data_IF_562398494238
#
_entry.id   IF_562398494238
#
_cell.length_a   1.000
_cell.length_b   1.000
_cell.length_c   1.000
_cell.angle_alpha   90.00
_cell.angle_beta   90.00
_cell.angle_gamma   90.00
#
_symmetry.space_group_name_H-M   'P 1'
#
loop_
_entity.id
_entity.type
_entity.pdbx_description
1 polymer ?
#
# COMPACT_ATOMS: atom_id res chain seq x y z
N UNK A 1 -6.73 -25.69 -80.04
CA UNK A 1 -6.57 -26.76 -79.30
C UNK A 1 -6.24 -26.09 -78.11
N UNK A 2 -7.05 -26.28 -77.07
CA UNK A 2 -7.39 -25.61 -75.20
C UNK A 2 -6.07 -25.56 -74.63
N UNK A 3 -6.30 -24.61 -73.38
CA UNK A 3 -5.00 -25.13 -72.53
C UNK A 3 -4.61 -23.68 -71.79
N UNK A 4 -5.24 -22.79 -71.02
CA UNK A 4 -5.96 -22.63 -69.76
C UNK A 4 -5.09 -22.94 -68.59
N UNK A 5 -5.27 -22.26 -67.72
CA UNK A 5 -4.73 -21.91 -66.79
C UNK A 5 -3.36 -20.70 -66.24
N UNK A 6 -3.69 -19.79 -65.63
CA UNK A 6 -4.07 -19.06 -64.44
C UNK A 6 -3.03 -19.13 -63.49
N UNK A 7 -3.10 -17.94 -62.59
CA UNK A 7 -2.41 -18.01 -61.29
C UNK A 7 -1.18 -17.19 -61.00
N UNK A 8 -0.63 -16.67 -59.97
CA UNK A 8 -0.94 -16.06 -59.23
C UNK A 8 -0.11 -15.35 -57.94
N UNK A 9 -0.21 -14.26 -58.07
CA UNK A 9 0.39 -13.14 -56.85
C UNK A 9 1.39 -14.15 -55.80
N UNK A 10 2.52 -14.13 -55.62
CA UNK A 10 3.25 -14.33 -54.63
C UNK A 10 4.44 -13.01 -54.01
N UNK A 11 3.31 -12.93 -52.97
CA UNK A 11 4.41 -11.98 -52.41
C UNK A 11 5.19 -12.02 -51.57
N UNK A 12 6.38 -11.36 -51.86
CA UNK A 12 7.83 -11.94 -51.15
C UNK A 12 7.61 -11.33 -49.33
N UNK A 13 7.58 -12.72 -48.83
CA UNK A 13 7.69 -12.43 -47.00
C UNK A 13 8.89 -12.39 -46.58
N UNK A 14 9.11 -10.84 -46.35
CA UNK A 14 10.30 -10.71 -45.20
C UNK A 14 11.03 -11.86 -44.81
N UNK A 15 11.39 -12.48 -44.73
CA UNK A 15 12.69 -13.76 -43.84
C UNK A 15 13.03 -12.90 -42.84
N UNK A 16 12.47 -13.44 -41.48
CA UNK A 16 13.30 -12.95 -40.20
C UNK A 16 14.73 -13.92 -40.48
N UNK A 17 15.77 -12.95 -39.94
CA UNK A 17 16.93 -13.90 -40.11
C UNK A 17 17.32 -14.35 -38.44
N UNK A 18 17.52 -15.27 -38.00
CA UNK A 18 17.77 -15.81 -36.65
C UNK A 18 19.09 -15.77 -36.17
N UNK A 19 19.09 -14.49 -35.14
CA UNK A 19 20.33 -14.05 -34.80
C UNK A 19 21.04 -14.84 -34.14
N UNK A 20 22.33 -15.17 -34.50
CA UNK A 20 23.11 -16.45 -33.83
C UNK A 20 23.46 -16.20 -32.22
N UNK A 21 22.79 -17.29 -31.34
CA UNK A 21 22.36 -17.26 -30.15
C UNK A 21 24.15 -17.32 -29.31
N UNK A 22 24.33 -16.55 -28.96
CA UNK A 22 25.17 -16.73 -27.11
C UNK A 22 24.75 -17.02 -26.19
N UNK A 23 25.56 -18.06 -25.49
CA UNK A 23 25.14 -18.61 -24.26
C UNK A 23 24.89 -17.30 -22.99
N UNK A 24 23.80 -17.28 -22.92
CA UNK A 24 23.53 -16.66 -21.54
C UNK A 24 21.81 -17.10 -21.10
N UNK A 25 21.79 -16.66 -19.68
CA UNK A 25 20.92 -16.52 -18.87
C UNK A 25 19.78 -16.78 -19.40
N UNK A 26 18.47 -18.17 -19.04
CA UNK A 26 17.18 -17.76 -19.84
C UNK A 26 16.57 -16.64 -19.53
N UNK A 27 16.79 -15.75 -19.12
CA UNK A 27 16.38 -14.53 -19.38
C UNK A 27 16.30 -13.37 -20.35
N UNK A 28 17.69 -14.06 -20.98
CA UNK A 28 18.28 -12.56 -21.88
C UNK A 28 17.66 -12.85 -23.85
N UNK A 29 16.37 -13.78 -22.97
CA UNK A 29 15.88 -14.00 -24.29
C UNK A 29 14.46 -13.24 -24.64
N UNK A 30 13.88 -12.22 -23.16
CA UNK A 30 12.65 -12.17 -23.22
C UNK A 30 12.30 -10.78 -24.00
N UNK A 31 11.51 -10.63 -25.17
CA UNK A 31 11.42 -9.73 -26.31
C UNK A 31 10.99 -8.30 -25.04
N UNK A 32 11.83 -7.76 -25.70
CA UNK A 32 12.27 -6.21 -25.22
C UNK A 32 10.38 -5.10 -24.34
N UNK A 33 9.77 -5.60 -25.01
CA UNK A 33 8.81 -5.19 -24.67
C UNK A 33 7.94 -5.77 -23.70
N UNK A 34 8.48 -6.76 -22.83
CA UNK A 34 8.19 -7.36 -22.18
C UNK A 34 9.37 -6.81 -20.58
N UNK A 35 10.25 -6.42 -21.34
CA UNK A 35 11.09 -5.63 -20.00
C UNK A 35 10.59 -4.44 -19.92
N UNK A 36 10.06 -3.69 -21.03
CA UNK A 36 9.63 -1.74 -20.92
C UNK A 36 8.52 -2.19 -20.22
N UNK A 37 7.47 -3.31 -20.08
CA UNK A 37 6.48 -3.06 -19.70
C UNK A 37 6.71 -3.44 -17.71
N UNK A 38 7.87 -4.49 -17.77
CA UNK A 38 8.14 -4.69 -16.35
C UNK A 38 8.84 -3.23 -15.23
N UNK A 39 9.59 -2.57 -16.32
CA UNK A 39 10.06 -1.44 -15.92
C UNK A 39 9.13 -0.10 -16.05
N UNK A 40 8.18 -0.40 -16.54
CA UNK A 40 6.77 0.32 -15.92
C UNK A 40 6.00 0.15 -14.99
N UNK A 41 6.47 -1.08 -13.77
CA UNK A 41 5.76 -0.66 -12.91
C UNK A 41 5.64 0.46 -12.02
N UNK A 42 4.34 0.52 -11.57
CA UNK A 42 4.01 1.61 -10.18
C UNK A 42 4.05 1.20 -8.79
N UNK A 43 5.79 0.14 -9.04
CA UNK A 43 5.86 -0.13 -7.80
C UNK A 43 6.56 0.53 -6.75
N UNK A 44 6.22 1.27 -6.08
CA UNK A 44 7.45 2.21 -5.80
C UNK A 44 7.47 3.80 -5.79
N UNK A 45 6.35 3.81 -6.49
CA UNK A 45 6.00 5.52 -6.72
C UNK A 45 4.77 5.81 -6.51
N UNK A 46 4.35 5.40 -5.06
CA UNK A 46 3.32 5.67 -4.01
C UNK A 46 3.89 6.50 -3.23
N UNK A 47 3.44 7.80 -2.28
CA UNK A 47 3.96 8.90 -1.43
C UNK A 47 3.87 7.74 -0.25
N UNK A 48 3.02 6.74 0.11
CA UNK A 48 2.77 5.30 1.15
C UNK A 48 3.96 4.71 0.85
N UNK A 49 4.58 4.02 0.09
CA UNK A 49 4.98 2.61 -0.24
C UNK A 49 6.08 2.97 0.81
N UNK A 50 6.26 3.33 1.67
CA UNK A 50 7.59 3.43 2.68
C UNK A 50 6.72 2.13 3.66
N UNK A 51 5.39 2.79 4.16
CA UNK A 51 4.36 2.48 4.62
C UNK A 51 3.79 0.78 4.60
N UNK A 52 4.02 1.00 3.41
CA UNK A 52 3.77 -0.88 3.04
C UNK A 52 5.17 -1.53 2.87
N UNK A 53 6.48 -1.44 2.45
CA UNK A 53 7.23 -1.79 3.04
C UNK A 53 7.26 -2.00 4.33
N UNK A 54 7.09 -1.37 5.65
CA UNK A 54 7.41 -1.48 6.39
C UNK A 54 6.14 -2.48 7.12
N UNK A 55 4.70 -2.36 6.82
CA UNK A 55 3.95 -3.42 6.91
C UNK A 55 4.06 -4.67 6.72
N UNK A 56 4.54 -4.61 5.60
CA UNK A 56 5.02 -5.81 5.00
C UNK A 56 6.51 -6.58 5.50
N UNK A 57 7.22 -5.79 5.92
CA UNK A 57 7.83 -6.03 6.96
C UNK A 57 8.12 -6.78 8.13
N UNK A 58 6.70 -6.39 8.78
CA UNK A 58 6.29 -7.04 10.19
C UNK A 58 5.77 -8.03 10.23
N UNK A 59 5.24 -9.06 8.91
CA UNK A 59 5.08 -10.22 8.24
C UNK A 59 3.82 -10.74 9.39
N UNK A 60 3.12 -9.73 9.07
CA UNK A 60 1.99 -9.61 10.16
C UNK A 60 0.66 -11.00 9.85
N UNK A 61 0.94 -10.94 8.66
CA UNK A 61 -0.07 -11.75 8.18
C UNK A 61 0.17 -13.20 8.50
N UNK A 62 1.83 -13.71 8.55
CA UNK A 62 2.87 -15.18 8.85
C UNK A 62 2.65 -15.52 10.20
N UNK A 63 2.39 -14.38 11.00
CA UNK A 63 2.57 -14.26 12.56
C UNK A 63 1.01 -14.11 13.39
N UNK A 64 0.14 -13.54 12.76
CA UNK A 64 -0.93 -13.44 13.28
C UNK A 64 -2.41 -13.58 12.57
N UNK A 65 -2.20 -13.29 11.09
CA UNK A 65 -3.55 -14.24 10.38
C UNK A 65 -3.62 -15.78 9.76
N UNK A 66 -2.38 -16.31 9.92
CA UNK A 66 -2.33 -17.35 9.51
C UNK A 66 -3.43 -18.63 10.32
N UNK A 67 -3.56 -18.31 11.58
CA UNK A 67 -4.31 -19.13 12.53
C UNK A 67 -5.31 -18.47 13.13
N UNK A 68 -6.54 -19.28 13.25
CA UNK A 68 -7.95 -18.51 13.84
C UNK A 68 -7.88 -17.59 14.98
N UNK A 69 -6.87 -18.56 16.11
CA UNK A 69 -6.96 -18.11 17.65
C UNK A 69 -5.89 -16.90 17.95
N UNK A 70 -4.75 -17.15 17.02
CA UNK A 70 -3.99 -15.66 16.90
C UNK A 70 -4.20 -14.64 16.17
N UNK A 71 -5.19 -14.64 15.17
CA UNK A 71 -5.74 -13.23 14.13
C UNK A 71 -6.91 -12.74 15.51
N UNK A 72 -7.52 -13.75 16.29
CA UNK A 72 -8.89 -13.30 17.09
C UNK A 72 -8.14 -12.38 18.34
N UNK A 73 -6.81 -12.73 18.92
CA UNK A 73 -6.00 -12.36 19.83
C UNK A 73 -5.57 -11.04 19.60
N UNK A 74 -5.12 -11.02 17.85
CA UNK A 74 -4.47 -9.75 17.53
C UNK A 74 -5.14 -8.47 17.08
N UNK A 75 -6.89 -9.48 16.70
CA UNK A 75 -7.93 -7.82 16.72
C UNK A 75 -8.15 -7.55 18.02
N UNK A 76 -8.64 -8.68 18.92
CA UNK A 76 -9.25 -8.00 20.33
C UNK A 76 -7.88 -6.98 21.01
N UNK A 77 -6.75 -7.33 21.11
CA UNK A 77 -5.39 -6.77 21.18
C UNK A 77 -5.63 -5.18 20.96
N UNK A 78 -5.06 -5.54 19.77
CA UNK A 78 -5.16 -4.07 18.74
C UNK A 78 -6.06 -3.19 18.81
N UNK A 79 -7.59 -3.92 19.33
CA UNK A 79 -8.66 -2.89 19.29
C UNK A 79 -8.52 -2.01 20.69
N UNK A 80 -8.58 -2.87 21.83
CA UNK A 80 -7.89 -2.24 22.56
C UNK A 80 -7.26 -1.19 22.93
N UNK A 81 -6.29 -1.62 22.64
CA UNK A 81 -4.60 -0.76 22.59
C UNK A 81 -4.69 0.46 21.28
N UNK A 82 -5.42 -0.20 20.25
CA UNK A 82 -5.78 1.31 19.91
C UNK A 82 -7.05 2.02 19.85
N UNK A 83 -8.12 1.83 20.28
CA UNK A 83 -9.48 2.85 21.29
C UNK A 83 -8.80 3.36 22.47
N UNK A 84 -7.59 2.37 23.00
CA UNK A 84 -7.22 3.37 23.80
C UNK A 84 -6.17 5.11 23.88
N UNK A 85 -5.57 4.29 22.63
CA UNK A 85 -4.50 5.30 22.31
C UNK A 85 -5.19 6.69 21.69
N UNK A 86 -5.75 6.08 20.64
CA UNK A 86 -6.94 7.20 19.96
C UNK A 86 -7.94 8.08 20.97
N UNK A 87 -8.20 7.38 21.91
CA UNK A 87 -9.11 8.41 22.70
C UNK A 87 -8.00 9.00 23.33
N UNK A 88 -7.31 8.94 23.88
CA UNK A 88 -6.22 9.77 24.19
C UNK A 88 -5.35 10.70 23.91
N UNK A 89 -5.32 10.80 22.36
CA UNK A 89 -4.79 11.45 21.36
C UNK A 89 -5.55 12.39 20.93
N UNK A 90 -6.99 11.85 20.94
CA UNK A 90 -7.85 13.09 20.67
C UNK A 90 -8.53 13.85 22.08
N UNK A 91 -8.52 12.97 22.90
CA UNK A 91 -8.39 14.01 24.35
C UNK A 91 -7.25 15.32 24.60
N UNK A 92 -6.11 14.92 24.15
CA UNK A 92 -5.03 15.33 23.98
C UNK A 92 -5.18 16.52 23.40
N UNK A 93 -5.69 16.27 21.89
CA UNK A 93 -5.68 17.33 20.82
C UNK A 93 -6.67 18.53 20.90
N UNK A 94 -7.80 17.89 21.99
CA UNK A 94 -9.26 18.55 21.87
C UNK A 94 -8.63 19.24 23.39
N UNK A 95 -8.09 19.13 24.06
CA UNK A 95 -7.31 20.08 25.17
C UNK A 95 -6.41 21.10 24.79
N UNK A 96 -5.64 21.04 24.02
CA UNK A 96 -4.24 22.10 23.08
C UNK A 96 -5.62 22.87 22.24
N UNK A 97 -6.47 22.59 21.97
CA UNK A 97 -7.12 23.27 20.98
C UNK A 97 -8.43 24.24 22.03
N UNK A 98 -8.42 23.65 22.79
CA UNK A 98 -9.23 24.44 23.56
C UNK A 98 -8.86 24.80 25.12
N UNK A 99 -7.85 24.86 24.82
CA UNK A 99 -6.85 25.77 26.00
C UNK A 99 -7.62 27.01 26.94
N UNK A 100 -7.76 26.93 27.80
CA UNK A 100 -8.46 28.23 29.49
C UNK A 100 -9.98 27.85 28.77
N UNK A 101 -10.70 27.71 27.79
CA UNK A 101 -11.98 26.69 27.84
C UNK A 101 -12.54 25.93 29.12
N UNK A 102 -11.94 24.61 28.87
CA UNK A 102 -12.10 23.52 29.39
C UNK A 102 -12.06 23.90 31.05
N UNK A 103 -13.49 23.29 31.92
CA UNK A 103 -13.21 23.49 33.32
C UNK A 103 -12.08 22.90 33.70
N UNK A 104 -11.37 21.84 33.46
CA UNK A 104 -10.22 21.33 33.69
C UNK A 104 -8.83 22.62 34.03
N UNK A 105 -9.07 23.84 33.13
CA UNK A 105 -8.52 25.30 33.53
C UNK A 105 -8.89 26.14 33.83
N UNK A 106 -10.20 25.98 34.43
CA UNK A 106 -10.77 27.44 35.38
C UNK A 106 -12.11 26.37 35.91
N UNK A 107 -11.54 26.20 36.92
CA UNK A 107 -12.50 25.54 37.76
C UNK A 107 -13.33 26.28 38.43
N UNK A 108 -14.55 26.36 38.85
CA UNK A 108 -15.28 27.12 39.78
C UNK A 108 -14.93 27.32 40.97
N UNK A 109 -14.65 28.33 41.17
CA UNK A 109 -14.35 28.44 43.02
C UNK A 109 -15.92 29.26 43.52
N UNK A 110 -16.13 28.60 44.76
CA UNK A 110 -16.96 29.26 45.26
C UNK A 110 -16.55 30.32 45.51
N UNK A 111 -17.79 31.47 45.61
CA UNK A 111 -17.54 32.47 46.83
C UNK A 111 -17.42 32.52 48.04
N UNK A 112 -16.67 33.26 48.33
CA UNK A 112 -16.49 33.13 49.87
C UNK A 112 -17.82 33.80 50.24
N UNK A 113 -18.87 33.15 51.44
CA UNK A 113 -19.67 33.68 51.72
C UNK A 113 -19.15 34.84 52.37
N UNK A 114 -19.93 36.31 51.65
CA UNK A 114 -19.54 37.90 52.48
C UNK A 114 -19.95 37.56 54.03
N UNK A 115 -18.89 37.15 54.77
CA UNK A 115 -19.25 37.99 56.19
C UNK A 115 -19.84 38.78 56.38
N UNK A 116 -21.51 38.52 56.92
CA UNK A 116 -22.35 39.05 57.09
C UNK A 116 -22.51 40.18 58.73
N UNK A 117 -21.07 41.38 58.67
CA UNK A 117 -21.02 42.31 59.77
C UNK A 117 -22.35 43.13 60.07
#
# INVERSE_FOLDING_TARGET
MLGLLRRSQVRLALRSAPRRGGFGSPKDHEPAWIERWMANRREGQDNMDWFFRVFNSTRIYENFLKSSPRFYGFVVWSAIIGGYCWSRMWDHIWNYVNQGKLYRHNPYVYPIPDDDE
#
